data_IF_364582955167
#
_entry.id   IF_364582955167
#
_cell.length_a   1.000
_cell.length_b   1.000
_cell.length_c   1.000
_cell.angle_alpha   90.00
_cell.angle_beta   90.00
_cell.angle_gamma   90.00
#
_symmetry.space_group_name_H-M   'P 1'
#
loop_
_entity.id
_entity.type
_entity.pdbx_description
1 polymer ?
#
# COMPACT_ATOMS: atom_id res chain seq x y z
N UNK A 1 -28.10 21.07 -48.14
CA UNK A 1 -26.86 20.49 -48.43
C UNK A 1 -26.15 21.39 -47.49
N UNK A 2 -26.89 22.32 -46.59
CA UNK A 2 -25.99 23.50 -45.77
C UNK A 2 -25.98 22.85 -44.60
N UNK A 3 -27.38 22.32 -43.97
CA UNK A 3 -27.45 21.80 -42.70
C UNK A 3 -26.66 20.91 -42.36
N UNK A 4 -26.66 19.59 -43.25
CA UNK A 4 -25.37 18.89 -43.30
C UNK A 4 -23.84 19.12 -42.74
N UNK A 5 -23.78 19.71 -43.79
CA UNK A 5 -21.97 20.53 -42.97
C UNK A 5 -21.72 21.31 -41.62
N UNK A 6 -22.89 22.27 -41.00
CA UNK A 6 -22.74 22.51 -39.97
C UNK A 6 -22.83 21.49 -38.46
N UNK A 7 -23.76 20.26 -38.89
CA UNK A 7 -23.34 19.04 -37.71
C UNK A 7 -22.27 18.54 -37.66
N UNK A 8 -21.83 18.21 -39.25
CA UNK A 8 -19.84 17.49 -39.31
C UNK A 8 -19.18 18.72 -38.57
N UNK A 9 -19.09 19.81 -38.74
CA UNK A 9 -18.16 21.23 -38.14
C UNK A 9 -18.54 21.16 -36.63
N UNK A 10 -19.92 20.94 -35.88
CA UNK A 10 -19.90 20.31 -34.83
C UNK A 10 -19.55 19.84 -33.97
N UNK A 11 -19.69 18.08 -34.84
CA UNK A 11 -18.57 17.23 -34.25
C UNK A 11 -17.34 16.91 -34.59
N UNK A 12 -16.42 17.37 -35.07
CA UNK A 12 -14.86 17.45 -35.18
C UNK A 12 -14.71 19.13 -34.19
N UNK A 13 -15.42 19.83 -33.73
CA UNK A 13 -15.07 20.74 -32.72
C UNK A 13 -15.07 20.02 -31.26
N UNK A 14 -16.07 19.05 -31.31
CA UNK A 14 -16.82 18.87 -29.90
C UNK A 14 -15.68 17.88 -29.76
N UNK A 15 -15.03 16.94 -30.74
CA UNK A 15 -13.94 16.15 -30.74
C UNK A 15 -12.73 16.62 -30.47
N UNK A 16 -12.64 17.63 -31.25
CA UNK A 16 -11.46 18.50 -30.79
C UNK A 16 -11.36 19.30 -29.46
N UNK A 17 -12.12 19.54 -28.75
CA UNK A 17 -12.45 19.84 -27.02
C UNK A 17 -12.00 18.80 -26.58
N UNK A 18 -12.70 17.72 -26.54
CA UNK A 18 -12.68 16.38 -25.79
C UNK A 18 -11.45 15.91 -25.64
N UNK A 19 -10.62 15.61 -27.01
CA UNK A 19 -9.33 15.48 -27.41
C UNK A 19 -8.12 16.80 -26.17
N UNK A 20 -8.84 17.54 -26.57
CA UNK A 20 -7.60 18.67 -25.84
C UNK A 20 -7.71 18.35 -24.33
N UNK A 21 -9.18 18.37 -23.98
CA UNK A 21 -9.00 18.26 -22.52
C UNK A 21 -8.75 16.56 -21.41
N UNK A 22 -8.95 15.98 -22.29
CA UNK A 22 -8.36 14.39 -22.49
C UNK A 22 -6.48 14.65 -21.86
N UNK A 23 -5.95 15.06 -23.15
CA UNK A 23 -4.64 15.56 -23.26
C UNK A 23 -4.10 16.28 -22.29
N UNK A 24 -4.80 17.60 -22.12
CA UNK A 24 -4.47 18.25 -21.21
C UNK A 24 -4.23 17.68 -19.23
N UNK A 25 -5.54 16.69 -19.33
CA UNK A 25 -5.68 16.04 -18.20
C UNK A 25 -4.34 15.51 -17.70
N UNK A 26 -3.87 14.66 -19.05
CA UNK A 26 -3.03 13.42 -19.01
C UNK A 26 -1.27 14.39 -18.64
N UNK A 27 -1.58 15.70 -19.16
CA UNK A 27 -0.06 16.55 -19.27
C UNK A 27 -0.04 17.24 -18.43
N UNK A 28 -1.64 17.46 -17.37
CA UNK A 28 -1.28 18.29 -16.23
C UNK A 28 -1.09 17.92 -14.91
N UNK A 29 -0.69 16.41 -15.22
CA UNK A 29 0.06 15.36 -13.81
C UNK A 29 1.38 16.10 -13.89
N UNK A 30 1.41 17.28 -13.45
CA UNK A 30 2.78 18.36 -13.21
C UNK A 30 3.18 17.46 -12.00
N UNK A 31 4.32 16.86 -12.51
CA UNK A 31 5.17 16.48 -11.77
C UNK A 31 5.89 17.42 -10.45
N UNK A 32 5.32 17.24 -9.07
CA UNK A 32 6.25 17.72 -8.23
C UNK A 32 7.94 18.06 -8.43
N UNK A 33 8.19 19.46 -8.03
CA UNK A 33 9.44 19.61 -8.94
C UNK A 33 10.49 18.43 -8.20
N UNK A 34 11.69 17.95 -8.58
CA UNK A 34 12.28 16.91 -7.85
C UNK A 34 13.15 17.60 -7.09
N UNK A 35 13.36 17.83 -5.81
CA UNK A 35 14.02 17.84 -5.00
C UNK A 35 15.38 17.07 -4.73
N UNK A 36 16.22 17.30 -5.74
CA UNK A 36 17.59 16.13 -5.61
C UNK A 36 18.03 15.87 -4.30
N UNK A 37 17.37 15.05 -3.60
CA UNK A 37 18.52 14.31 -2.41
C UNK A 37 19.74 14.07 -2.84
N UNK A 38 20.75 14.67 -1.86
CA UNK A 38 22.41 14.17 -2.07
C UNK A 38 22.22 12.87 -1.78
N UNK A 39 22.79 11.86 -3.18
CA UNK A 39 23.21 10.48 -3.09
C UNK A 39 23.87 10.34 -1.81
N UNK A 40 23.49 9.14 -0.89
CA UNK A 40 24.29 8.59 0.18
C UNK A 40 25.71 8.37 -0.67
N UNK A 41 27.29 8.64 0.54
CA UNK A 41 28.25 8.00 0.00
C UNK A 41 28.19 6.46 -0.53
N UNK A 42 29.44 6.18 -1.61
CA UNK A 42 29.18 4.89 -2.53
C UNK A 42 29.78 3.73 -1.23
N UNK A 43 29.94 3.93 -0.19
CA UNK A 43 30.59 2.62 0.65
C UNK A 43 28.97 2.84 1.44
N UNK A 44 28.26 3.38 1.71
CA UNK A 44 27.08 3.82 2.67
C UNK A 44 25.65 2.74 1.56
N UNK A 45 26.36 3.61 0.07
CA UNK A 45 25.14 2.81 -0.12
C UNK A 45 25.54 1.36 -0.78
N UNK A 46 26.60 1.03 -0.91
CA UNK A 46 26.60 -0.50 -0.94
C UNK A 46 26.63 -1.66 0.59
N UNK A 47 26.98 -0.96 1.71
CA UNK A 47 26.12 -1.19 2.51
C UNK A 47 24.93 -1.97 2.59
N UNK A 48 23.87 -0.58 2.43
CA UNK A 48 22.38 -0.56 2.10
C UNK A 48 21.89 -1.52 1.67
N UNK A 49 22.64 -1.43 0.01
CA UNK A 49 22.50 -2.37 -0.95
C UNK A 49 22.26 -4.16 -0.44
N UNK A 50 23.39 -4.01 0.29
CA UNK A 50 24.05 -5.44 0.78
C UNK A 50 23.15 -6.22 1.45
N UNK A 51 22.95 -5.18 2.48
CA UNK A 51 22.09 -5.67 3.59
C UNK A 51 20.64 -6.04 3.17
N UNK A 52 20.32 -5.59 2.18
CA UNK A 52 18.70 -5.58 1.16
C UNK A 52 18.65 -6.93 0.93
N UNK A 53 20.04 -7.60 0.21
CA UNK A 53 19.88 -8.69 -0.60
C UNK A 53 20.01 -9.66 0.37
N UNK A 54 20.79 -9.91 2.25
CA UNK A 54 21.31 -10.66 2.93
C UNK A 54 20.25 -10.34 4.11
N UNK A 55 19.37 -9.52 4.12
CA UNK A 55 18.05 -9.60 4.94
C UNK A 55 16.68 -9.04 4.33
N UNK A 56 15.84 -9.76 3.97
CA UNK A 56 14.64 -9.67 3.47
C UNK A 56 13.60 -8.61 4.11
N UNK A 57 13.33 -8.59 5.19
CA UNK A 57 12.97 -7.88 6.16
C UNK A 57 13.28 -6.70 6.16
N UNK A 58 14.38 -6.37 6.10
CA UNK A 58 14.96 -4.91 6.09
C UNK A 58 14.85 -4.18 4.35
N UNK A 59 14.89 -5.39 3.21
CA UNK A 59 14.72 -5.07 1.98
C UNK A 59 13.06 -4.74 1.97
N UNK A 60 12.21 -5.21 3.04
CA UNK A 60 10.81 -4.63 3.06
C UNK A 60 10.06 -3.33 3.73
N UNK A 61 11.01 -3.52 4.43
CA UNK A 61 11.07 -1.98 4.88
C UNK A 61 11.61 -0.82 4.46
N UNK A 62 12.65 -1.15 3.65
CA UNK A 62 12.78 -0.14 2.81
C UNK A 62 12.08 -0.49 1.72
N UNK A 63 11.56 -0.93 1.10
CA UNK A 63 10.55 -1.19 -0.53
C UNK A 63 9.23 -0.13 0.23
N UNK A 64 8.90 -0.25 1.20
CA UNK A 64 7.68 0.00 2.12
C UNK A 64 7.53 1.75 2.06
N UNK A 65 8.82 2.40 2.49
CA UNK A 65 9.46 3.47 2.44
C UNK A 65 9.60 4.20 1.55
N UNK A 66 9.88 3.41 0.24
CA UNK A 66 10.00 4.21 -0.96
C UNK A 66 8.68 4.09 -2.11
N UNK A 67 8.39 2.94 -1.82
CA UNK A 67 6.83 2.67 -2.18
C UNK A 67 5.74 4.05 -1.68
N UNK A 68 6.09 4.12 -0.40
CA UNK A 68 5.17 5.42 0.16
C UNK A 68 5.41 6.80 -0.52
N UNK A 69 6.92 6.94 -0.32
CA UNK A 69 7.45 8.38 -0.77
C UNK A 69 6.85 9.03 -2.39
N UNK A 70 7.20 7.71 -2.71
CA UNK A 70 6.77 7.68 -4.48
C UNK A 70 5.18 8.09 -4.42
N UNK A 71 4.34 7.30 -4.11
CA UNK A 71 3.49 7.44 -4.02
C UNK A 71 2.86 8.59 -3.86
N UNK A 72 3.33 9.05 -2.57
CA UNK A 72 2.46 10.64 -1.61
C UNK A 72 3.25 11.85 -2.59
N UNK A 73 4.63 11.48 -3.40
CA UNK A 73 4.85 12.30 -4.47
C UNK A 73 3.86 12.35 -5.51
N UNK A 74 3.30 11.42 -6.17
CA UNK A 74 2.92 10.86 -7.73
C UNK A 74 1.32 11.36 -7.62
N UNK A 75 0.94 10.97 -6.14
CA UNK A 75 -0.53 10.91 -5.72
C UNK A 75 -0.77 11.99 -4.50
N UNK A 76 -0.57 13.01 -4.74
CA UNK A 76 -0.93 14.20 -3.23
C UNK A 76 -2.42 13.34 -2.72
N UNK A 77 -2.78 13.95 -3.40
CA UNK A 77 -4.30 13.81 -2.98
C UNK A 77 -4.95 12.29 -1.99
N UNK A 78 -3.63 11.42 -2.34
CA UNK A 78 -3.85 10.09 -1.35
C UNK A 78 -2.39 9.89 -0.73
N UNK A 79 -2.22 10.72 -0.08
CA UNK A 79 -0.61 11.08 0.62
C UNK A 79 -1.30 10.28 2.25
N UNK A 80 -0.12 9.56 2.96
CA UNK A 80 -0.63 9.06 3.83
C UNK A 80 -0.88 7.58 4.16
N UNK A 81 -1.66 7.10 3.05
CA UNK A 81 -2.40 6.20 2.74
C UNK A 81 -1.94 4.79 2.93
N UNK A 82 -0.67 4.39 2.35
CA UNK A 82 -0.17 3.71 2.94
C UNK A 82 0.90 3.40 4.33
N UNK A 83 0.74 4.35 4.45
CA UNK A 83 1.29 4.71 6.31
C UNK A 83 0.16 4.11 7.09
N UNK A 84 -1.06 4.74 6.97
CA UNK A 84 -2.00 4.62 7.87
C UNK A 84 -2.45 3.28 7.43
N UNK A 85 -2.39 2.56 6.39
CA UNK A 85 -2.90 1.13 6.20
C UNK A 85 -1.62 -0.34 6.61
N UNK A 86 -0.70 0.81 6.66
CA UNK A 86 0.16 -0.21 7.61
C UNK A 86 0.19 -0.29 9.44
N UNK A 87 -0.20 1.51 9.60
CA UNK A 87 -0.61 1.17 11.21
C UNK A 87 -2.30 0.18 11.38
N UNK A 88 -3.25 0.29 10.49
CA UNK A 88 -4.19 -0.41 10.57
C UNK A 88 -4.04 -2.33 10.50
N UNK A 89 -2.48 -2.40 10.11
CA UNK A 89 -2.06 -3.52 9.67
C UNK A 89 -1.37 -4.21 10.47
N UNK A 90 -0.86 -3.34 11.87
CA UNK A 90 -0.20 -3.58 12.46
C UNK A 90 1.47 -4.27 12.11
N UNK A 91 1.73 -3.40 10.93
CA UNK A 91 2.59 -4.27 10.31
C UNK A 91 4.18 -3.53 11.00
N UNK A 92 5.42 -4.20 11.07
CA UNK A 92 6.41 -4.65 11.59
C UNK A 92 7.36 -3.15 10.95
N UNK A 93 6.50 -2.48 10.39
CA UNK A 93 7.32 -1.52 9.23
C UNK A 93 8.17 -0.61 10.16
N UNK A 94 9.41 -0.25 9.69
CA UNK A 94 10.94 0.29 10.17
C UNK A 94 11.60 -0.74 11.05
N UNK A 95 10.87 -1.84 11.94
CA UNK A 95 11.10 -2.66 12.80
C UNK A 95 12.88 -2.98 12.32
N UNK A 96 12.93 -3.59 11.22
CA UNK A 96 14.04 -4.05 10.39
C UNK A 96 15.24 -2.95 10.14
N UNK A 97 14.83 -1.52 9.72
CA UNK A 97 15.62 -0.46 9.28
C UNK A 97 16.17 0.07 10.79
N UNK A 98 15.16 -0.18 11.87
CA UNK A 98 15.35 0.13 13.37
C UNK A 98 16.59 -1.01 14.05
N UNK A 99 16.37 -2.19 13.91
CA UNK A 99 17.82 -3.25 14.03
C UNK A 99 18.71 -2.60 13.17
N UNK A 100 19.17 -2.33 11.99
CA UNK A 100 20.13 -2.09 11.69
C UNK A 100 20.76 -0.75 12.00
N UNK A 101 20.04 0.14 11.81
CA UNK A 101 20.52 1.34 12.37
C UNK A 101 20.97 1.15 14.28
N UNK A 102 20.50 0.61 15.03
CA UNK A 102 21.19 0.45 16.32
C UNK A 102 22.02 -0.90 16.21
N UNK A 103 22.46 -1.29 15.21
CA UNK A 103 23.80 -2.42 14.82
C UNK A 103 24.82 -1.55 14.23
N UNK A 104 24.58 -0.50 13.16
CA UNK A 104 25.55 0.30 12.49
C UNK A 104 24.48 1.98 12.45
N UNK A 105 24.70 2.72 13.48
CA UNK A 105 24.51 3.66 13.83
C UNK A 105 25.02 4.23 12.60
N UNK A 106 26.08 4.56 11.64
CA UNK A 106 26.65 5.77 10.38
C UNK A 106 25.54 5.23 9.59
N UNK A 107 24.65 4.04 9.53
CA UNK A 107 23.69 4.17 8.55
C UNK A 107 22.32 4.76 8.95
N UNK A 108 22.15 5.55 9.76
CA UNK A 108 20.76 5.53 9.79
C UNK A 108 20.34 6.84 9.15
N UNK A 109 21.19 8.25 9.00
CA UNK A 109 21.23 9.54 8.33
C UNK A 109 21.81 8.74 6.40
N UNK A 110 21.83 7.93 6.08
CA UNK A 110 22.29 7.16 4.75
C UNK A 110 21.41 6.19 4.25
N UNK A 111 20.15 5.71 5.11
CA UNK A 111 19.51 5.29 4.75
C UNK A 111 17.92 6.02 4.43
N UNK A 112 17.65 6.73 5.43
CA UNK A 112 16.70 7.82 4.73
C UNK A 112 17.14 8.75 3.33
N UNK A 113 18.59 8.91 3.37
CA UNK A 113 19.48 9.67 2.01
C UNK A 113 19.12 8.82 0.42
N UNK A 114 19.20 7.51 0.79
CA UNK A 114 19.59 6.39 -0.24
C UNK A 114 17.67 6.50 -0.46
N UNK A 115 16.56 6.63 0.17
CA UNK A 115 15.64 6.29 0.11
C UNK A 115 15.02 7.43 -0.43
N UNK A 116 15.41 8.45 -0.32
CA UNK A 116 14.88 9.84 -0.54
C UNK A 116 15.54 10.37 -2.10
N UNK A 117 17.11 10.28 -2.26
CA UNK A 117 18.02 10.09 -3.45
C UNK A 117 16.83 9.16 -4.86
N UNK A 118 16.57 8.05 -4.12
CA UNK A 118 15.95 6.60 -4.96
C UNK A 118 14.71 7.18 -5.51
N UNK A 119 13.64 7.93 -4.54
CA UNK A 119 12.53 8.12 -4.80
C UNK A 119 12.47 9.34 -5.77
N UNK A 120 13.30 10.17 -5.86
CA UNK A 120 13.41 11.18 -6.40
C UNK A 120 13.78 10.97 -8.17
N UNK A 121 14.66 10.46 -8.00
CA UNK A 121 15.20 9.88 -9.08
C UNK A 121 14.34 9.01 -10.01
N UNK A 122 13.11 8.33 -10.33
CA UNK A 122 12.28 7.59 -10.34
C UNK A 122 11.35 8.59 -11.11
N UNK A 123 10.36 8.48 -11.91
CA UNK A 123 9.28 9.15 -12.74
C UNK A 123 8.41 8.24 -11.96
N UNK A 124 7.12 8.99 -12.43
CA UNK A 124 5.79 8.96 -11.65
C UNK A 124 5.47 7.75 -12.68
N UNK A 125 4.59 6.27 -12.30
CA UNK A 125 4.49 5.19 -12.88
C UNK A 125 5.62 4.64 -13.33
N UNK A 126 7.08 4.56 -13.32
CA UNK A 126 7.97 3.73 -13.38
C UNK A 126 8.08 2.51 -12.50
N UNK A 127 8.53 0.81 -13.01
CA UNK A 127 8.55 -0.01 -12.38
C UNK A 127 9.79 0.26 -11.35
N UNK A 128 9.94 0.44 -9.57
CA UNK A 128 10.92 0.21 -8.83
C UNK A 128 11.77 -1.57 -8.96
N UNK A 129 12.75 -0.95 -9.08
CA UNK A 129 14.01 -1.75 -9.40
C UNK A 129 14.67 -2.07 -7.82
N UNK A 130 14.22 -3.82 -7.12
CA UNK A 130 15.21 -3.83 -5.98
C UNK A 130 15.80 -4.60 -6.20
N UNK A 131 17.22 -4.75 -5.38
CA UNK A 131 18.12 -5.65 -5.55
C UNK A 131 18.12 -7.17 -4.42
N UNK A 132 18.45 -7.69 -5.26
CA UNK A 132 18.38 -9.23 -5.34
C UNK A 132 19.81 -10.10 -4.82
N UNK A 133 19.99 -11.10 -4.64
CA UNK A 133 20.72 -11.89 -4.35
C UNK A 133 21.27 -12.61 -5.63
N UNK A 134 22.38 -12.63 -5.89
CA UNK A 134 22.99 -13.21 -7.46
C UNK A 134 22.99 -12.11 -8.20
N UNK A 135 23.02 -11.00 -8.21
CA UNK A 135 23.25 -10.04 -8.77
C UNK A 135 21.89 -10.04 -9.78
N UNK A 136 20.89 -10.38 -9.64
CA UNK A 136 18.81 -10.31 -9.56
C UNK A 136 18.67 -8.67 -9.21
N UNK A 137 17.42 -8.77 -9.83
CA UNK A 137 16.92 -7.43 -9.29
C UNK A 137 15.34 -7.91 -9.62
N UNK A 138 14.44 -7.42 -8.74
CA UNK A 138 13.23 -7.46 -8.88
C UNK A 138 12.27 -6.26 -8.91
N UNK A 139 11.80 -5.84 -10.18
CA UNK A 139 10.83 -4.91 -10.76
C UNK A 139 9.44 -4.88 -9.89
N UNK A 140 8.97 -3.79 -9.04
CA UNK A 140 7.94 -3.37 -8.31
C UNK A 140 7.41 -2.42 -8.73
N UNK A 141 6.17 -2.73 -9.46
CA UNK A 141 4.96 -1.97 -9.75
C UNK A 141 4.46 -1.53 -8.26
N UNK A 142 4.61 -0.09 -8.12
CA UNK A 142 4.03 0.69 -7.01
C UNK A 142 2.36 1.10 -7.24
N UNK A 143 2.06 1.15 -8.29
CA UNK A 143 0.74 0.94 -8.17
C UNK A 143 0.11 -0.33 -7.98
N UNK A 144 0.47 -1.47 -8.51
CA UNK A 144 -0.15 -2.42 -8.38
C UNK A 144 -0.06 -3.25 -6.83
N UNK A 145 1.52 -3.21 -6.36
CA UNK A 145 2.13 -2.78 -4.81
C UNK A 145 0.99 -2.26 -3.86
N UNK A 146 0.26 -0.75 -4.15
CA UNK A 146 -0.37 -0.15 -2.95
C UNK A 146 -2.04 -0.71 -3.40
N UNK A 147 -2.26 -1.46 -4.38
CA UNK A 147 -3.66 -1.97 -5.04
C UNK A 147 -3.94 -3.72 -3.88
N UNK A 148 -2.33 -4.37 -3.46
CA UNK A 148 -2.35 -5.11 -2.90
C UNK A 148 -1.96 -5.05 -1.71
N UNK A 149 -1.71 -3.81 -1.63
CA UNK A 149 -1.14 -3.46 -0.03
C UNK A 149 -2.37 -3.80 1.09
N UNK A 150 -1.81 -4.36 2.29
CA UNK A 150 -0.68 -4.39 3.12
C UNK A 150 -0.07 -6.18 3.05
N UNK A 151 -0.57 -6.78 2.17
CA UNK A 151 -0.17 -7.93 1.87
C UNK A 151 0.99 -7.83 0.92
N UNK A 152 1.23 -7.05 0.49
CA UNK A 152 2.37 -6.63 -0.77
C UNK A 152 3.71 -6.32 0.07
N UNK A 153 3.56 -5.73 1.58
CA UNK A 153 4.69 -5.83 2.59
C UNK A 153 5.47 -6.93 2.52
N UNK A 154 4.99 -8.15 2.26
CA UNK A 154 5.52 -10.07 2.56
C UNK A 154 5.76 -10.69 1.26
N UNK A 155 4.87 -10.28 0.03
CA UNK A 155 4.89 -10.36 -1.17
C UNK A 155 4.67 -9.07 -2.33
N UNK A 156 5.93 -8.70 -2.46
CA UNK A 156 5.91 -7.31 -3.30
C UNK A 156 5.27 -7.33 -5.04
N UNK A 157 5.30 -8.71 -5.15
CA UNK A 157 5.82 -8.76 -6.51
C UNK A 157 3.43 -9.95 -6.90
N UNK A 158 3.18 -9.67 -5.32
CA UNK A 158 1.65 -9.91 -5.69
C UNK A 158 0.70 -9.23 -7.04
N UNK A 159 0.41 -9.93 -7.85
CA UNK A 159 -0.35 -9.55 -8.90
C UNK A 159 -1.90 -9.69 -8.49
N UNK A 160 -2.34 -10.17 -7.63
CA UNK A 160 -4.29 -10.19 -7.28
C UNK A 160 -4.13 -9.54 -6.37
N UNK A 161 -5.39 -8.49 -6.01
CA UNK A 161 -5.98 -7.54 -4.79
C UNK A 161 -6.38 -8.76 -3.85
N UNK A 162 -6.11 -8.90 -2.81
CA UNK A 162 -6.76 -9.64 -1.61
C UNK A 162 -7.86 -9.80 -1.34
N UNK A 163 -8.82 -10.82 -1.76
CA UNK A 163 -10.34 -10.77 -2.04
C UNK A 163 -11.06 -10.58 -0.67
N UNK A 164 -10.30 -10.27 0.77
CA UNK A 164 -10.87 -9.89 1.48
C UNK A 164 -11.10 -8.40 1.75
N UNK A 165 -10.47 -7.86 0.71
CA UNK A 165 -10.95 -6.25 0.43
C UNK A 165 -12.31 -5.90 -0.56
N UNK A 166 -12.85 -6.90 -1.39
CA UNK A 166 -13.69 -6.87 -2.09
C UNK A 166 -14.03 -5.83 -3.19
N UNK A 167 -12.72 -5.34 -3.58
CA UNK A 167 -12.99 -4.05 -4.69
C UNK A 167 -12.39 -2.56 -4.34
N UNK A 168 -12.34 -2.56 -2.82
CA UNK A 168 -12.24 -1.39 -1.92
C UNK A 168 -10.78 -0.77 -2.53
N UNK A 169 -11.26 0.48 -2.58
CA UNK A 169 -9.90 1.04 -2.84
C UNK A 169 -9.19 1.33 -2.05
N UNK A 170 -7.49 1.53 -2.13
CA UNK A 170 -6.48 1.75 -0.71
C UNK A 170 -7.17 2.84 0.17
N UNK A 171 -7.90 4.25 -0.28
CA UNK A 171 -8.60 4.87 0.06
C UNK A 171 -9.50 4.33 1.71
N UNK A 172 -10.82 3.72 0.72
CA UNK A 172 -11.75 3.05 1.62
C UNK A 172 -11.12 2.06 2.40
N UNK A 173 -9.93 1.02 2.26
CA UNK A 173 -9.31 0.29 3.01
C UNK A 173 -8.29 0.75 4.45
N UNK A 174 -7.74 2.44 4.09
CA UNK A 174 -7.04 3.18 5.35
C UNK A 174 -8.25 3.55 6.28
N UNK A 175 -9.31 4.39 5.46
CA UNK A 175 -9.96 4.62 6.37
C UNK A 175 -11.09 3.78 7.13
N UNK A 176 -11.27 2.96 6.85
CA UNK A 176 -11.88 1.68 8.16
C UNK A 176 -11.37 1.31 9.28
N UNK A 177 -12.22 1.59 10.05
CA UNK A 177 -11.01 1.13 11.15
C UNK A 177 -11.24 -0.47 11.79
N UNK A 178 -12.44 -0.95 11.11
CA UNK A 178 -12.01 -2.21 11.49
C UNK A 178 -11.61 -3.02 10.76
N UNK A 179 -10.55 -2.62 10.01
CA UNK A 179 -9.04 -3.17 9.59
C UNK A 179 -8.38 -3.21 10.60
N UNK A 180 -8.12 -2.21 11.88
CA UNK A 180 -7.49 -2.99 12.62
C UNK A 180 -7.69 -4.00 13.50
N UNK A 181 -9.57 -4.25 13.39
CA UNK A 181 -9.85 -5.21 14.52
C UNK A 181 -9.63 -6.81 13.45
N UNK A 182 -9.68 -6.57 12.11
CA UNK A 182 -9.27 -7.93 11.42
C UNK A 182 -7.60 -8.17 11.50
N UNK A 183 -6.95 -7.35 11.32
CA UNK A 183 -5.61 -7.46 11.62
C UNK A 183 -5.25 -7.72 12.83
N UNK A 184 -5.74 -7.20 14.03
CA UNK A 184 -5.38 -7.64 15.37
C UNK A 184 -5.67 -9.40 15.41
N UNK A 185 -6.97 -9.72 15.42
CA UNK A 185 -7.14 -11.41 15.34
C UNK A 185 -6.42 -12.12 14.46
N UNK A 186 -6.29 -11.89 13.41
CA UNK A 186 -6.28 -12.27 11.80
C UNK A 186 -4.82 -11.58 11.29
N UNK A 187 -3.29 -11.66 12.03
CA UNK A 187 -2.49 -10.91 11.75
C UNK A 187 -1.89 -11.42 10.27
N UNK A 188 -1.50 -10.14 9.69
CA UNK A 188 -0.31 -10.99 8.10
C UNK A 188 0.43 -11.28 8.48
N UNK A 189 1.06 -12.92 7.72
CA UNK A 189 2.90 -12.65 8.05
C UNK A 189 2.87 -14.19 8.70
N UNK A 190 3.70 -15.23 7.95
CA UNK A 190 3.96 -16.05 8.97
C UNK A 190 3.52 -17.59 9.00
N UNK A 191 2.91 -17.33 8.12
CA UNK A 191 1.62 -18.93 8.12
C UNK A 191 1.09 -19.28 6.70
N UNK A 192 1.25 -20.49 6.22
CA UNK A 192 1.16 -21.66 5.49
C UNK A 192 0.38 -21.07 4.32
N UNK A 193 1.04 -21.17 3.09
CA UNK A 193 0.22 -20.58 1.98
C UNK A 193 -0.90 -21.20 1.54
N UNK A 194 -1.37 -22.67 2.19
CA UNK A 194 -2.46 -23.53 2.71
C UNK A 194 -3.76 -22.64 3.25
N UNK A 195 -3.36 -21.82 4.14
CA UNK A 195 -4.50 -21.12 5.28
C UNK A 195 -4.47 -19.64 4.66
N UNK A 196 -3.99 -19.24 3.54
CA UNK A 196 -4.31 -17.91 3.01
C UNK A 196 -5.71 -17.58 2.02
N UNK A 197 -6.42 -18.45 1.76
CA UNK A 197 -7.78 -18.17 0.99
C UNK A 197 -9.10 -18.30 2.30
N UNK A 198 -8.52 -19.10 3.66
CA UNK A 198 -9.14 -19.75 4.78
C UNK A 198 -8.71 -17.95 5.62
N UNK A 199 -8.25 -17.41 5.74
CA UNK A 199 -8.00 -16.52 6.59
C UNK A 199 -8.60 -15.39 6.21
N UNK A 200 -8.03 -15.09 3.97
CA UNK A 200 -9.13 -14.04 3.36
C UNK A 200 -10.37 -14.05 3.62
N UNK A 201 -11.02 -15.01 3.73
CA UNK A 201 -12.65 -15.38 4.05
C UNK A 201 -13.04 -14.62 5.34
N UNK A 202 -12.00 -15.43 6.40
CA UNK A 202 -12.62 -15.24 7.61
C UNK A 202 -12.34 -14.07 8.10
N UNK A 203 -11.48 -12.71 7.67
CA UNK A 203 -11.05 -11.16 7.79
C UNK A 203 -12.14 -10.78 6.80
N UNK A 204 -12.57 -11.06 5.66
CA UNK A 204 -13.60 -10.40 5.22
C UNK A 204 -14.98 -10.90 6.22
N UNK A 205 -14.93 -11.78 7.09
CA UNK A 205 -16.54 -12.32 8.10
C UNK A 205 -16.23 -10.95 9.10
N UNK A 206 -14.79 -10.86 9.65
CA UNK A 206 -14.42 -10.25 10.66
C UNK A 206 -15.17 -9.06 10.54
N UNK A 207 -14.36 -8.55 9.41
CA UNK A 207 -14.16 -7.05 8.92
C UNK A 207 -16.09 -6.79 8.77
N UNK A 208 -16.94 -7.27 8.56
CA UNK A 208 -18.33 -7.48 8.10
C UNK A 208 -18.76 -7.15 9.68
N UNK A 209 -18.34 -8.01 10.38
CA UNK A 209 -19.05 -8.07 12.22
C UNK A 209 -18.79 -7.13 12.61
N UNK A 210 -17.90 -6.36 12.57
CA UNK A 210 -17.11 -4.55 13.39
C UNK A 210 -18.18 -4.17 12.17
N UNK A 211 -18.36 -3.57 10.70
CA UNK A 211 -18.94 -2.66 10.05
C UNK A 211 -20.59 -3.37 10.67
N UNK A 212 -21.15 -3.83 10.83
CA UNK A 212 -22.34 -3.93 11.00
C UNK A 212 -22.62 -3.82 12.91
N UNK A 213 -21.88 -3.96 13.39
CA UNK A 213 -21.55 -3.68 15.02
C UNK A 213 -21.73 -1.94 15.01
N UNK A 214 -20.92 -1.66 14.76
CA UNK A 214 -20.62 0.14 14.00
C UNK A 214 -21.71 0.43 13.68
N UNK A 215 -22.21 0.13 12.83
CA UNK A 215 -23.63 0.92 12.02
C UNK A 215 -25.11 0.56 12.73
N UNK A 216 -25.03 -0.48 14.03
CA UNK A 216 -25.65 -0.71 15.25
C UNK A 216 -25.65 0.41 16.10
N UNK A 217 -24.45 0.71 16.51
CA UNK A 217 -23.90 1.38 17.56
C UNK A 217 -24.46 2.89 17.29
N UNK A 218 -23.55 3.34 16.19
CA UNK A 218 -23.22 4.64 16.07
C UNK A 218 -23.90 4.94 14.16
N UNK A 219 -25.01 4.13 13.48
CA UNK A 219 -25.72 4.75 12.75
C UNK A 219 -24.89 4.41 11.16
N UNK A 220 -23.65 4.14 11.53
CA UNK A 220 -22.65 4.27 10.46
C UNK A 220 -21.38 3.66 10.63
N UNK A 221 -20.67 3.78 10.05
CA UNK A 221 -19.08 2.63 9.76
C UNK A 221 -17.74 3.91 10.00
N UNK A 222 -18.29 5.22 10.14
CA UNK A 222 -17.42 6.35 10.50
C UNK A 222 -17.14 6.22 12.27
N UNK A 223 -17.73 5.78 12.69
CA UNK A 223 -17.95 5.87 14.33
C UNK A 223 -16.59 5.09 15.05
N UNK A 224 -16.60 5.67 16.46
CA UNK A 224 -14.87 5.00 17.29
C UNK A 224 -15.12 3.74 17.40
N UNK A 225 -14.22 2.55 17.65
CA UNK A 225 -14.28 1.54 17.73
C UNK A 225 -13.96 1.63 19.53
N UNK A 226 -15.45 2.06 19.79
CA UNK A 226 -15.55 1.62 21.76
C UNK A 226 -15.62 0.86 22.04
N UNK A 227 -15.84 0.47 23.25
CA UNK A 227 -15.95 -0.73 24.32
C UNK A 227 -17.11 -1.30 24.07
N UNK A 228 -18.65 -0.82 23.46
CA UNK A 228 -19.89 -1.11 23.31
C UNK A 228 -19.75 -1.68 21.85
N UNK A 229 -19.44 -1.14 20.94
CA UNK A 229 -18.74 -2.08 19.74
C UNK A 229 -17.79 -3.34 19.98
N UNK A 230 -16.83 -3.18 21.02
CA UNK A 230 -16.01 -3.99 20.98
C UNK A 230 -16.94 -5.60 21.95
N UNK A 231 -17.59 -5.03 22.74
CA UNK A 231 -18.37 -6.07 23.32
C UNK A 231 -19.44 -7.00 22.42
N UNK A 232 -20.18 -5.80 21.68
CA UNK A 232 -21.35 -6.15 20.58
C UNK A 232 -20.49 -7.57 19.77
N UNK A 233 -19.18 -7.54 19.39
CA UNK A 233 -19.25 -8.18 17.85
C UNK A 233 -18.17 -8.82 18.62
N UNK A 234 -17.65 -9.13 20.12
CA UNK A 234 -16.56 -10.02 20.55
C UNK A 234 -16.94 -11.80 20.56
N UNK A 235 -17.91 -11.98 20.64
CA UNK A 235 -18.68 -13.50 20.38
C UNK A 235 -18.76 -14.16 19.09
N UNK A 236 -19.07 -13.05 18.04
CA UNK A 236 -19.13 -13.19 16.59
C UNK A 236 -17.74 -13.68 15.93
N UNK A 237 -16.86 -13.05 16.36
CA UNK A 237 -15.60 -12.40 16.16
C UNK A 237 -14.73 -13.84 16.40
N UNK A 238 -15.26 -13.83 17.48
CA UNK A 238 -14.01 -15.28 18.52
C UNK A 238 -14.72 -16.68 17.86
N UNK A 239 -16.26 -16.58 17.33
CA UNK A 239 -16.60 -17.55 16.59
C UNK A 239 -15.87 -18.05 15.18
N UNK A 240 -16.03 -16.57 14.78
CA UNK A 240 -15.72 -16.95 13.19
C UNK A 240 -13.73 -17.50 13.11
N UNK A 241 -13.47 -17.03 14.19
CA UNK A 241 -11.89 -17.54 14.11
C UNK A 241 -11.91 -19.07 14.22
N UNK A 242 -12.28 -19.36 15.62
CA UNK A 242 -12.57 -20.78 16.03
C UNK A 242 -12.59 -21.17 14.87
N UNK A 243 -13.80 -21.40 13.55
CA UNK A 243 -14.18 -21.63 12.55
C UNK A 243 -12.90 -22.13 11.95
N UNK A 244 -11.89 -21.35 11.88
CA UNK A 244 -10.32 -22.07 11.00
C UNK A 244 -9.88 -23.02 11.88
N UNK A 245 -9.34 -24.02 10.99
CA UNK A 245 -8.46 -24.65 11.38
C UNK A 245 -7.31 -24.38 12.04
N UNK A 246 -6.51 -24.98 13.40
CA UNK A 246 -6.10 -24.71 14.24
C UNK A 246 -4.41 -24.14 13.57
N UNK A 247 -3.88 -24.72 12.53
CA UNK A 247 -2.78 -24.62 11.72
C UNK A 247 -3.52 -23.24 11.13
N UNK A 248 -4.19 -23.09 11.10
CA UNK A 248 -4.75 -21.51 10.09
C UNK A 248 -5.32 -20.46 11.24
N UNK A 249 -5.10 -20.65 12.12
CA UNK A 249 -5.93 -19.37 13.40
C UNK A 249 -5.00 -18.20 13.41
#
# INVERSE_FOLDING_TARGET
MMRTRWIIVAGVLVCGVVLAVWWHRRAAVSEPPVIAFPAPAADARQRIEQRMIEEPTFRNDVLFLLAATLRDRCQPAQAGLLARMANRASLPVLAAVSTVTQQDPTLDRPIYQYIQHRADALRCGQPLQMPLAAGRSMDVDIEQYARTFPDSYFDPQRSSEPRDFAGQSLQQRAGNACNSVVYSVLPLGGTDWRCSSLRANARGRVRSLCEDELRRQHGGIGGELDMAVGQGMQAAVVSAIAALPEDCR
#
